data_IF_161716651482
#
_entry.id   IF_161716651482
#
_cell.length_a   1.000
_cell.length_b   1.000
_cell.length_c   1.000
_cell.angle_alpha   90.00
_cell.angle_beta   90.00
_cell.angle_gamma   90.00
#
_symmetry.space_group_name_H-M   'P 1'
#
loop_
_entity.id
_entity.type
_entity.pdbx_description
1 polymer ?
#
# COMPACT_ATOMS: atom_id res chain seq x y z
N UNK A 1 -0.86 18.10 -21.43
CA UNK A 1 0.26 16.74 -20.24
C UNK A 1 -0.82 15.90 -20.18
N UNK A 2 -0.63 14.81 -20.55
CA UNK A 2 -1.32 13.87 -20.43
C UNK A 2 -1.03 12.80 -18.71
N UNK A 3 -2.09 13.03 -18.49
CA UNK A 3 -2.08 12.62 -16.57
C UNK A 3 -1.90 11.11 -16.68
N UNK A 4 -0.38 10.58 -15.81
CA UNK A 4 -0.02 9.60 -15.69
C UNK A 4 -1.09 8.78 -14.49
N UNK A 5 -1.42 7.87 -14.66
CA UNK A 5 -2.16 6.58 -13.46
C UNK A 5 -0.72 6.20 -12.74
N UNK A 6 -0.96 6.57 -11.37
CA UNK A 6 -0.35 5.86 -10.35
C UNK A 6 -0.78 4.81 -9.74
N UNK A 7 -0.84 3.87 -10.28
CA UNK A 7 -1.47 2.24 -9.49
C UNK A 7 -0.51 1.85 -8.35
N UNK A 8 -1.83 1.56 -6.92
CA UNK A 8 -0.83 0.84 -5.49
C UNK A 8 -0.70 -0.13 -6.17
N UNK A 9 0.57 -1.11 -5.66
CA UNK A 9 1.04 -2.38 -5.98
C UNK A 9 1.63 -3.03 -4.74
N UNK A 10 1.05 -3.88 -4.59
CA UNK A 10 1.42 -4.72 -3.17
C UNK A 10 1.68 -6.43 -3.94
N UNK A 11 2.95 -6.63 -3.86
CA UNK A 11 3.78 -7.95 -4.21
C UNK A 11 3.96 -8.80 -2.61
N UNK A 12 3.39 -9.83 -2.85
CA UNK A 12 3.60 -10.73 -1.84
C UNK A 12 4.66 -12.06 -2.15
N UNK A 13 5.79 -11.85 -1.64
CA UNK A 13 6.97 -12.80 -2.12
C UNK A 13 6.80 -14.09 -1.29
N UNK A 14 6.68 -15.59 -1.78
CA UNK A 14 6.62 -16.76 -0.91
C UNK A 14 7.90 -17.52 -1.65
N UNK A 15 8.25 -18.44 -0.93
CA UNK A 15 9.29 -19.34 -0.88
C UNK A 15 10.32 -18.71 -1.46
N UNK A 16 10.76 -17.82 -0.95
CA UNK A 16 11.95 -16.86 -1.82
C UNK A 16 13.48 -17.71 -1.07
N UNK A 17 14.31 -18.08 -1.98
CA UNK A 17 15.38 -18.35 -1.50
C UNK A 17 16.48 -17.14 -0.91
N UNK A 18 17.44 -17.69 0.19
CA UNK A 18 18.51 -16.76 0.79
C UNK A 18 19.33 -16.50 -0.73
N UNK A 19 20.02 -15.20 -0.62
CA UNK A 19 21.29 -14.48 -1.26
C UNK A 19 20.83 -14.81 -2.65
N UNK A 20 19.48 -14.49 -2.93
CA UNK A 20 19.03 -14.64 -4.33
C UNK A 20 18.89 -13.34 -5.05
N UNK A 21 18.85 -13.53 -6.48
CA UNK A 21 18.53 -12.54 -7.08
C UNK A 21 17.38 -12.51 -7.80
N UNK A 22 16.58 -11.43 -7.23
CA UNK A 22 14.88 -11.57 -8.25
C UNK A 22 15.16 -10.34 -9.34
N UNK A 23 13.91 -10.43 -9.56
CA UNK A 23 13.85 -9.43 -10.52
C UNK A 23 12.22 -9.43 -11.50
N UNK A 24 12.13 -7.95 -11.43
CA UNK A 24 10.65 -8.01 -12.09
C UNK A 24 10.59 -6.79 -13.38
N UNK A 25 10.98 -7.33 -14.31
CA UNK A 25 11.08 -6.01 -15.89
C UNK A 25 9.96 -6.24 -16.81
N UNK A 26 9.16 -5.28 -16.45
CA UNK A 26 8.04 -4.51 -17.13
C UNK A 26 8.44 -4.12 -18.76
N UNK A 27 7.76 -4.55 -19.82
CA UNK A 27 8.05 -4.54 -21.23
C UNK A 27 7.06 -3.83 -21.80
N UNK A 28 5.90 -3.60 -21.07
CA UNK A 28 4.64 -2.65 -21.55
C UNK A 28 4.93 -1.23 -21.46
N UNK A 29 4.73 -0.82 -23.00
CA UNK A 29 5.05 0.69 -23.18
C UNK A 29 4.38 1.66 -22.33
N UNK A 30 5.07 2.64 -21.61
CA UNK A 30 4.31 3.67 -21.00
C UNK A 30 3.79 2.99 -19.40
N UNK A 31 4.33 1.70 -18.88
CA UNK A 31 4.43 1.13 -17.63
C UNK A 31 5.76 1.24 -16.70
N UNK A 32 6.44 1.57 -15.83
CA UNK A 32 7.16 1.66 -14.70
C UNK A 32 6.75 1.94 -13.55
N UNK A 33 7.76 1.41 -12.96
CA UNK A 33 7.82 1.56 -11.26
C UNK A 33 7.90 2.83 -11.05
N UNK A 34 7.69 2.97 -9.80
CA UNK A 34 7.25 4.26 -8.93
C UNK A 34 7.62 4.36 -7.24
N UNK A 35 8.18 5.42 -6.78
CA UNK A 35 8.14 5.20 -5.47
C UNK A 35 6.82 6.34 -5.45
N UNK A 36 6.09 6.90 -6.37
CA UNK A 36 5.76 8.18 -6.62
C UNK A 36 5.96 9.29 -6.72
N UNK A 37 5.83 10.28 -7.25
CA UNK A 37 6.44 11.34 -7.93
C UNK A 37 5.43 12.51 -7.13
N UNK A 38 5.84 13.74 -6.56
CA UNK A 38 7.42 14.38 -6.23
C UNK A 38 7.30 15.32 -5.28
N UNK A 39 8.41 15.80 -5.34
CA UNK A 39 9.87 16.62 -3.83
C UNK A 39 8.87 16.48 -2.38
N UNK A 40 9.69 16.63 -1.12
CA UNK A 40 9.91 15.91 -0.19
C UNK A 40 9.67 14.74 0.54
N UNK A 41 10.49 14.55 1.26
CA UNK A 41 10.85 13.51 1.42
C UNK A 41 10.37 12.10 1.41
N UNK A 42 10.36 10.94 0.53
CA UNK A 42 9.99 9.71 0.17
C UNK A 42 9.20 9.13 0.92
N UNK A 43 7.70 9.22 0.68
CA UNK A 43 6.86 7.89 0.78
C UNK A 43 6.77 6.74 -0.36
N UNK A 44 6.66 6.19 -0.14
CA UNK A 44 6.20 5.05 -0.86
C UNK A 44 7.06 3.51 -1.40
N UNK A 45 7.99 3.03 -0.39
CA UNK A 45 8.23 1.79 -0.73
C UNK A 45 8.06 1.19 1.09
N UNK A 46 7.12 0.33 1.30
CA UNK A 46 7.30 -0.72 2.23
C UNK A 46 7.58 -2.10 2.08
N UNK A 47 8.56 -2.66 2.97
CA UNK A 47 8.50 -4.13 3.37
C UNK A 47 8.70 -5.17 4.66
N UNK A 48 8.08 -5.48 4.30
CA UNK A 48 7.54 -6.45 6.16
C UNK A 48 7.97 -7.62 5.83
N UNK A 49 8.31 -8.35 6.79
CA UNK A 49 8.87 -9.59 6.52
C UNK A 49 7.00 -10.28 7.30
N UNK A 50 6.66 -11.15 6.79
CA UNK A 50 5.87 -12.23 7.03
C UNK A 50 6.04 -12.95 8.05
N UNK A 51 6.01 -13.20 9.19
CA UNK A 51 6.99 -13.56 10.49
C UNK A 51 6.08 -15.32 10.46
N UNK A 52 7.04 -15.89 10.10
CA UNK A 52 7.45 -17.53 10.49
C UNK A 52 7.11 -17.69 11.93
N UNK A 53 8.00 -16.81 13.14
CA UNK A 53 8.15 -16.79 13.89
C UNK A 53 7.96 -15.28 14.80
N UNK A 54 7.24 -15.19 16.23
CA UNK A 54 7.97 -13.93 16.78
C UNK A 54 8.77 -13.34 17.44
N UNK A 55 10.03 -14.35 17.74
CA UNK A 55 11.09 -13.73 18.03
C UNK A 55 12.24 -14.54 16.82
N UNK A 56 13.09 -13.42 17.13
CA UNK A 56 14.25 -13.24 15.74
C UNK A 56 14.29 -13.18 14.28
N UNK A 57 13.43 -12.47 13.52
CA UNK A 57 13.58 -11.93 12.19
C UNK A 57 14.78 -11.45 11.73
N UNK A 58 15.45 -12.63 11.23
CA UNK A 58 16.74 -12.81 10.26
C UNK A 58 16.14 -11.78 9.60
N UNK A 59 16.96 -10.59 8.86
CA UNK A 59 16.32 -9.98 7.63
C UNK A 59 16.63 -10.96 6.57
N UNK A 60 15.74 -10.61 5.45
CA UNK A 60 14.89 -11.01 4.37
C UNK A 60 15.92 -10.35 3.39
N UNK A 61 15.65 -9.22 3.11
CA UNK A 61 16.28 -8.33 2.17
C UNK A 61 17.62 -7.84 2.00
N UNK A 62 18.92 -7.83 1.27
CA UNK A 62 20.14 -6.89 1.29
C UNK A 62 19.55 -5.50 0.37
N UNK A 63 19.26 -5.75 -0.31
CA UNK A 63 18.79 -4.40 -0.80
C UNK A 63 17.43 -4.61 -2.23
N UNK A 64 16.55 -3.31 -2.19
CA UNK A 64 15.99 -2.98 -3.45
C UNK A 64 16.21 -2.11 -3.89
N UNK A 65 16.07 -2.17 -5.22
CA UNK A 65 16.30 -1.07 -6.36
C UNK A 65 15.10 -1.11 -7.57
N UNK A 66 14.69 -0.33 -8.28
CA UNK A 66 14.01 0.20 -9.43
C UNK A 66 14.32 1.64 -10.20
N UNK A 67 14.35 1.14 -11.58
CA UNK A 67 14.82 2.10 -12.64
C UNK A 67 14.18 1.78 -13.96
N UNK A 68 12.99 2.63 -13.56
CA UNK A 68 11.88 2.36 -15.23
C UNK A 68 10.86 1.26 -14.59
N UNK A 69 10.90 0.79 -15.63
CA UNK A 69 10.17 -1.11 -16.11
C UNK A 69 11.17 -1.64 -15.21
N UNK A 70 11.83 -1.97 -14.64
CA UNK A 70 12.58 -2.95 -13.81
C UNK A 70 12.67 -2.65 -12.38
N UNK A 71 12.52 -3.47 -11.73
CA UNK A 71 12.69 -3.73 -9.81
C UNK A 71 12.85 -4.87 -9.87
N UNK A 72 14.57 -4.99 -9.09
CA UNK A 72 15.64 -5.90 -8.33
C UNK A 72 15.53 -5.97 -6.78
N UNK A 73 15.61 -7.05 -6.41
CA UNK A 73 15.42 -7.35 -4.75
C UNK A 73 16.63 -8.17 -4.74
N UNK A 74 17.35 -8.16 -3.86
CA UNK A 74 18.01 -8.93 -2.98
C UNK A 74 18.35 -9.64 -1.86
N UNK A 75 17.86 -10.64 -1.87
CA UNK A 75 17.74 -11.53 -0.78
C UNK A 75 19.09 -11.52 0.34
N UNK A 76 18.81 -11.34 1.61
CA UNK A 76 20.34 -11.70 2.94
C UNK A 76 21.05 -13.02 2.66
N UNK A 77 22.37 -13.10 2.15
CA UNK A 77 22.86 -13.96 3.10
C UNK A 77 22.55 -14.93 4.12
N UNK A 78 21.97 -14.21 5.14
CA UNK A 78 21.48 -15.11 6.79
C UNK A 78 20.16 -15.31 6.27
N UNK A 79 19.52 -14.83 5.47
CA UNK A 79 17.57 -15.46 5.92
C UNK A 79 17.40 -16.81 5.43
N UNK A 80 16.58 -16.69 5.82
CA UNK A 80 15.87 -18.48 6.60
C UNK A 80 15.97 -18.94 4.82
N UNK A 81 16.20 -20.34 4.80
CA UNK A 81 15.46 -20.76 3.43
C UNK A 81 14.14 -20.89 3.46
N UNK A 82 13.50 -20.25 2.09
CA UNK A 82 12.29 -20.36 1.71
C UNK A 82 11.27 -19.12 2.52
N UNK A 83 12.02 -17.66 2.14
CA UNK A 83 11.14 -17.11 2.95
C UNK A 83 10.44 -15.95 2.13
N UNK A 84 9.43 -15.70 3.38
CA UNK A 84 8.26 -14.80 3.26
C UNK A 84 7.87 -13.17 3.06
N UNK A 85 7.81 -12.74 2.26
CA UNK A 85 7.84 -10.81 2.60
C UNK A 85 6.87 -10.46 1.65
N UNK A 86 6.44 -9.17 1.91
CA UNK A 86 5.65 -8.22 1.15
C UNK A 86 6.45 -7.03 1.24
N UNK A 87 6.29 -6.80 -0.73
CA UNK A 87 6.82 -5.13 -0.93
C UNK A 87 5.30 -4.29 -1.37
N UNK A 88 5.53 -2.96 -1.07
CA UNK A 88 4.43 -2.00 -1.48
C UNK A 88 5.22 -1.09 -2.31
N UNK A 89 4.66 -0.30 -3.66
CA UNK A 89 5.28 0.12 -4.22
C UNK A 89 4.14 0.67 -5.21
N UNK A 90 4.36 1.73 -6.75
CA UNK A 90 3.75 1.90 -7.01
C UNK A 90 3.79 1.90 -8.87
N UNK A 91 3.07 1.88 -9.55
CA UNK A 91 2.75 1.68 -11.12
C UNK A 91 2.61 2.58 -11.85
N UNK A 92 3.56 3.79 -11.94
CA UNK A 92 3.05 5.01 -12.93
C UNK A 92 2.61 4.48 -14.37
N UNK A 93 1.50 4.71 -14.80
CA UNK A 93 1.37 4.02 -16.03
C UNK A 93 0.24 4.94 -17.28
N UNK A 94 0.85 5.54 -18.42
CA UNK A 94 -0.19 5.83 -19.31
C UNK A 94 -1.55 5.61 -19.21
N UNK A 95 -2.74 6.13 -19.19
CA UNK A 95 -3.98 6.53 -19.22
C UNK A 95 -4.94 5.49 -19.81
N UNK A 96 -4.01 4.85 -21.06
CA UNK A 96 -4.90 4.30 -22.07
C UNK A 96 -4.54 3.25 -22.21
N UNK A 97 -3.03 2.31 -20.93
CA UNK A 97 -2.76 1.17 -21.14
C UNK A 97 -3.23 0.53 -20.33
N UNK A 98 -4.30 -0.83 -20.89
CA UNK A 98 -4.96 -1.62 -20.67
C UNK A 98 -4.44 -3.02 -19.82
N UNK A 99 -3.21 -3.30 -20.04
CA UNK A 99 -2.65 -4.21 -19.62
C UNK A 99 -1.28 -4.10 -19.07
N UNK A 100 -0.57 -4.69 -18.19
CA UNK A 100 0.79 -4.89 -17.75
C UNK A 100 0.93 -6.35 -18.07
N UNK A 101 2.66 -6.29 -18.67
CA UNK A 101 3.25 -7.37 -19.85
C UNK A 101 4.85 -7.07 -18.71
N UNK A 102 5.63 -7.99 -18.65
CA UNK A 102 6.84 -8.07 -18.67
C UNK A 102 7.23 -9.99 -18.28
N UNK A 103 8.32 -10.15 -17.56
CA UNK A 103 9.09 -10.71 -17.02
C UNK A 103 9.66 -11.31 -15.44
N UNK A 104 9.28 -11.84 -14.60
CA UNK A 104 10.08 -12.52 -13.61
C UNK A 104 11.28 -13.13 -13.93
N UNK A 105 12.30 -12.83 -12.81
CA UNK A 105 13.29 -13.73 -12.81
C UNK A 105 13.51 -13.92 -11.12
N UNK A 106 12.97 -15.10 -10.64
CA UNK A 106 12.66 -15.69 -9.37
C UNK A 106 13.78 -17.51 -9.36
N UNK A 107 13.45 -17.78 -8.24
CA UNK A 107 14.52 -18.60 -7.70
C UNK A 107 13.29 -19.83 -7.96
N UNK A 108 13.06 -21.19 -8.53
CA UNK A 108 12.49 -22.10 -9.19
C UNK A 108 11.18 -21.95 -8.48
N UNK A 109 10.75 -22.33 -6.83
CA UNK A 109 9.94 -22.60 -5.83
C UNK A 109 9.15 -20.99 -5.77
N UNK A 110 9.67 -20.33 -5.78
CA UNK A 110 9.25 -18.63 -5.90
C UNK A 110 7.97 -18.05 -6.00
N UNK A 111 7.27 -17.59 -5.82
CA UNK A 111 6.04 -17.13 -6.42
C UNK A 111 5.76 -15.51 -5.95
N UNK A 112 5.27 -14.66 -6.42
CA UNK A 112 4.92 -13.56 -6.14
C UNK A 112 3.29 -13.73 -6.45
N UNK A 113 2.58 -13.19 -5.78
CA UNK A 113 0.81 -12.81 -5.30
C UNK A 113 1.09 -11.16 -5.78
N UNK A 114 0.95 -10.67 -7.01
CA UNK A 114 0.68 -8.95 -7.27
C UNK A 114 -0.46 -8.36 -7.33
N UNK A 115 -0.61 -8.13 -6.51
CA UNK A 115 -2.25 -6.81 -6.49
C UNK A 115 -2.18 -5.67 -6.68
N UNK A 116 -2.33 -5.22 -8.31
CA UNK A 116 -2.50 -4.54 -8.80
C UNK A 116 -3.77 -3.28 -8.33
N UNK A 117 -3.70 -2.19 -7.81
CA UNK A 117 -5.03 -1.35 -7.36
C UNK A 117 -5.74 -2.66 -6.37
N UNK A 118 -6.64 -2.54 -6.15
CA UNK A 118 -8.40 -3.47 -5.94
C UNK A 118 -8.31 -4.45 -6.72
N UNK A 119 -7.24 -5.26 -7.31
CA UNK A 119 -7.69 -6.38 -8.30
C UNK A 119 -7.66 -7.64 -7.36
N UNK A 120 -8.23 -8.38 -8.28
CA UNK A 120 -7.41 -9.96 -7.90
C UNK A 120 -5.83 -9.91 -7.97
N UNK A 121 -5.09 -10.71 -6.72
CA UNK A 121 -3.70 -10.99 -6.91
C UNK A 121 -3.30 -11.81 -8.47
N UNK A 122 -2.13 -11.49 -9.30
CA UNK A 122 -2.01 -12.43 -10.31
C UNK A 122 -0.90 -12.93 -9.41
N UNK A 123 -1.26 -14.31 -10.21
CA UNK A 123 0.23 -15.35 -9.40
C UNK A 123 1.25 -15.19 -10.77
N UNK A 124 2.62 -14.61 -10.12
CA UNK A 124 3.95 -14.82 -10.98
C UNK A 124 4.56 -15.33 -10.73
N UNK A 125 5.28 -15.87 -11.69
CA UNK A 125 5.91 -17.29 -11.51
C UNK A 125 7.78 -16.74 -12.56
N UNK A 126 8.56 -17.43 -12.25
CA UNK A 126 9.75 -17.36 -12.71
C UNK A 126 9.19 -17.21 -14.59
N UNK A 127 9.96 -16.57 -15.04
CA UNK A 127 9.47 -16.06 -16.87
C UNK A 127 8.21 -15.17 -16.85
N UNK A 128 7.90 -15.24 -17.85
CA UNK A 128 6.74 -14.16 -18.03
C UNK A 128 5.86 -13.92 -17.51
N UNK A 129 5.65 -12.95 -17.68
CA UNK A 129 4.58 -11.95 -16.54
C UNK A 129 3.29 -11.11 -17.50
N UNK A 130 2.07 -11.30 -17.17
CA UNK A 130 1.10 -10.33 -17.39
C UNK A 130 0.27 -10.16 -16.60
N UNK A 131 -0.75 -9.13 -16.47
CA UNK A 131 -2.03 -8.34 -15.94
C UNK A 131 -2.75 -7.83 -16.49
N UNK A 132 -4.14 -7.89 -16.86
CA UNK A 132 -4.74 -6.71 -17.23
C UNK A 132 -4.66 -5.53 -15.66
N UNK A 133 -5.17 -4.00 -16.62
CA UNK A 133 -5.19 -3.85 -15.71
C UNK A 133 -6.48 -2.79 -15.62
N UNK A 134 -7.47 -2.76 -14.67
CA UNK A 134 -8.89 -2.48 -14.70
C UNK A 134 -8.75 -1.07 -15.15
N UNK A 135 -9.84 -0.31 -15.78
CA UNK A 135 -10.25 0.82 -15.94
C UNK A 135 -10.58 1.46 -13.96
N UNK A 136 -10.11 2.81 -13.90
CA UNK A 136 -9.86 3.03 -11.94
C UNK A 136 -12.03 3.29 -12.03
N UNK A 137 -12.28 2.41 -10.98
CA UNK A 137 -13.77 2.66 -10.82
C UNK A 137 -14.01 4.61 -10.42
N UNK A 138 -14.94 4.59 -11.13
CA UNK A 138 -14.70 6.16 -11.51
C UNK A 138 -15.44 6.68 -10.40
N UNK A 139 -15.91 6.01 -9.25
CA UNK A 139 -15.77 7.04 -7.88
C UNK A 139 -15.85 5.83 -6.62
N UNK A 140 -14.37 5.22 -6.54
CA UNK A 140 -13.65 4.86 -5.72
C UNK A 140 -11.98 5.18 -6.11
N UNK A 141 -11.56 5.50 -4.87
CA UNK A 141 -9.73 5.59 -4.77
C UNK A 141 -9.63 4.61 -3.19
N UNK A 142 -8.18 4.24 -3.67
CA UNK A 142 -7.31 3.84 -2.45
C UNK A 142 -6.85 5.49 -1.72
N UNK A 143 -7.00 5.05 -0.42
CA UNK A 143 -6.20 6.18 0.80
C UNK A 143 -4.83 5.49 1.36
N UNK A 144 -4.14 5.69 1.11
CA UNK A 144 -2.75 5.25 1.84
C UNK A 144 -2.90 5.97 3.10
N UNK A 145 -2.25 5.55 4.30
CA UNK A 145 -2.00 6.19 5.80
C UNK A 145 -0.88 6.17 6.00
N UNK A 146 -0.12 7.11 6.25
CA UNK A 146 1.20 7.03 6.91
C UNK A 146 1.10 7.22 8.56
N UNK A 147 1.02 6.24 9.76
CA UNK A 147 0.62 6.87 11.14
C UNK A 147 2.15 6.95 11.72
N UNK A 148 2.48 7.76 12.70
CA UNK A 148 3.85 7.33 13.15
C UNK A 148 3.51 8.36 14.90
N UNK A 149 4.10 7.07 15.55
CA UNK A 149 4.13 7.58 17.07
C UNK A 149 2.81 7.28 17.69
N UNK A 150 2.41 6.30 17.28
CA UNK A 150 1.25 5.72 18.04
C UNK A 150 2.17 4.64 19.07
N UNK A 151 1.51 5.20 20.18
CA UNK A 151 1.85 4.10 21.57
C UNK A 151 0.83 2.86 22.02
N UNK A 152 1.45 2.18 23.01
CA UNK A 152 0.16 1.37 23.47
C UNK A 152 -0.97 2.18 24.29
N UNK A 153 -1.83 1.86 23.74
CA UNK A 153 -3.28 2.04 24.37
C UNK A 153 -3.64 3.25 23.55
N UNK A 154 -3.30 3.95 22.72
CA UNK A 154 -3.90 4.91 21.60
C UNK A 154 -4.54 4.62 20.43
N UNK A 155 -6.08 5.39 21.03
CA UNK A 155 -6.92 5.58 19.78
C UNK A 155 -6.49 6.35 18.74
N UNK A 156 -6.80 5.82 17.62
CA UNK A 156 -7.24 6.80 16.27
C UNK A 156 -8.04 6.55 15.70
N UNK A 157 -8.58 8.05 15.38
CA UNK A 157 -9.65 7.37 14.49
C UNK A 157 -9.52 8.65 13.14
N UNK A 158 -9.72 8.15 12.02
CA UNK A 158 -10.04 8.86 10.73
C UNK A 158 -11.52 8.85 10.21
N UNK A 159 -11.41 10.19 9.78
CA UNK A 159 -13.42 10.75 9.51
C UNK A 159 -12.97 10.83 7.72
N UNK A 160 -13.86 10.91 7.12
CA UNK A 160 -13.97 11.13 5.57
C UNK A 160 -15.65 12.06 5.57
N UNK A 161 -15.82 12.79 4.97
CA UNK A 161 -17.10 13.51 4.07
C UNK A 161 -16.22 14.04 3.30
N UNK A 162 -17.31 13.87 1.88
CA UNK A 162 -17.42 15.28 0.82
C UNK A 162 -17.63 16.88 0.61
N UNK A 163 -17.26 17.28 -0.26
CA UNK A 163 -17.16 18.90 -0.32
C UNK A 163 -19.13 18.73 -0.60
N UNK A 164 -19.49 19.56 -0.42
CA UNK A 164 -21.19 19.86 -0.60
C UNK A 164 -21.15 20.37 -2.19
N UNK A 165 -22.19 19.77 -3.03
CA UNK A 165 -23.08 18.91 -2.29
C UNK A 165 -23.11 17.79 -3.07
N UNK A 166 -22.19 16.81 -1.92
CA UNK A 166 -21.62 14.99 -1.97
C UNK A 166 -21.99 14.34 -1.05
N UNK A 167 -21.33 13.24 -1.31
CA UNK A 167 -20.91 12.03 -0.25
C UNK A 167 -20.02 11.83 -0.75
N UNK A 168 -18.99 11.50 0.54
CA UNK A 168 -17.98 10.19 0.37
C UNK A 168 -18.06 9.07 1.85
N UNK A 169 -17.73 8.49 1.27
CA UNK A 169 -17.77 6.94 2.36
C UNK A 169 -16.36 6.11 2.37
N UNK A 170 -16.01 5.47 3.69
CA UNK A 170 -15.39 4.39 3.77
C UNK A 170 -15.67 3.30 3.02
N UNK A 171 -15.18 2.48 2.31
CA UNK A 171 -15.35 1.03 1.64
C UNK A 171 -14.47 0.20 2.01
N UNK A 172 -14.46 -1.81 2.06
CA UNK A 172 -13.49 -2.09 2.02
C UNK A 172 -12.86 -2.56 0.79
N UNK A 173 -13.44 -1.91 -0.12
CA UNK A 173 -12.96 -2.10 -1.52
C UNK A 173 -13.87 -1.49 -2.71
N UNK A 174 -13.53 -1.46 -3.76
CA UNK A 174 -14.00 -1.39 -5.26
C UNK A 174 -15.16 -2.66 -5.27
N UNK A 175 -16.27 -2.28 -6.08
CA UNK A 175 -17.42 -3.25 -6.08
C UNK A 175 -16.86 -4.29 -6.63
N UNK A 176 -15.65 -5.18 -6.94
CA UNK A 176 -14.90 -6.26 -7.01
C UNK A 176 -15.05 -7.32 -6.07
N UNK A 177 -15.72 -8.82 -6.11
CA UNK A 177 -15.45 -9.45 -5.62
C UNK A 177 -14.17 -10.09 -4.72
N UNK A 178 -13.02 -9.70 -5.47
CA UNK A 178 -11.92 -9.93 -4.75
C UNK A 178 -10.82 -8.78 -4.77
N UNK A 179 -11.23 -7.82 -4.26
CA UNK A 179 -10.38 -6.33 -4.26
C UNK A 179 -9.35 -6.52 -2.95
N UNK A 180 -8.38 -6.35 -2.71
CA UNK A 180 -7.82 -6.25 -1.85
C UNK A 180 -8.28 -5.45 -0.60
N UNK A 181 -8.98 -6.01 0.30
CA UNK A 181 -9.50 -5.32 1.59
C UNK A 181 -8.52 -4.02 2.23
N UNK A 182 -9.40 -3.72 3.19
CA UNK A 182 -8.85 -2.20 4.13
C UNK A 182 -6.92 -3.26 4.98
N UNK A 183 -6.20 -2.64 4.04
CA UNK A 183 -5.36 -3.37 4.93
C UNK A 183 -3.80 -2.99 5.78
N UNK A 184 -3.52 -2.99 7.07
CA UNK A 184 -2.55 -2.70 8.35
C UNK A 184 -1.52 -3.42 8.11
N UNK A 185 -0.45 -2.78 8.06
CA UNK A 185 1.01 -3.50 8.23
C UNK A 185 2.28 -2.39 8.87
N UNK A 186 3.35 -2.72 9.55
CA UNK A 186 3.89 -1.87 10.16
C UNK A 186 4.95 -2.00 9.84
N UNK A 187 6.31 -1.15 10.19
CA UNK A 187 7.40 -0.87 9.83
C UNK A 187 8.35 -1.68 10.77
N UNK A 188 8.39 -1.73 11.84
CA UNK A 188 8.45 -2.40 13.32
C UNK A 188 8.45 -3.34 14.20
N UNK A 189 7.71 -3.91 13.44
CA UNK A 189 7.19 -5.51 13.80
C UNK A 189 5.01 -5.48 13.81
N UNK A 190 4.93 -6.54 14.75
CA UNK A 190 3.59 -6.49 14.90
C UNK A 190 2.99 -5.65 15.60
N UNK A 191 1.86 -4.89 14.90
CA UNK A 191 0.68 -4.13 15.06
C UNK A 191 -0.06 -4.74 16.67
N UNK A 192 0.60 -3.86 17.48
CA UNK A 192 -0.78 -4.16 18.54
C UNK A 192 -2.07 -3.74 19.04
N UNK A 193 -2.78 -4.28 17.50
CA UNK A 193 -4.46 -3.85 17.29
C UNK A 193 -4.90 -4.44 19.23
N UNK A 194 -5.60 -3.60 19.70
CA UNK A 194 -6.61 -4.35 20.39
C UNK A 194 -7.99 -4.07 19.73
N UNK A 195 -8.07 -3.11 18.90
CA UNK A 195 -9.47 -3.24 17.96
C UNK A 195 -9.29 -2.40 16.51
N UNK A 196 -10.25 -2.71 15.46
CA UNK A 196 -10.08 -1.92 14.49
C UNK A 196 -11.85 -2.09 14.29
N UNK A 197 -12.19 -0.61 13.75
CA UNK A 197 -13.78 -1.01 13.17
C UNK A 197 -13.34 -0.01 11.79
N UNK A 198 -14.53 -0.24 11.33
CA UNK A 198 -14.95 0.09 9.89
C UNK A 198 -15.73 0.14 9.39
N UNK A 199 -16.83 1.96 9.07
CA UNK A 199 -17.78 2.25 9.18
C UNK A 199 -17.49 3.29 7.78
N UNK A 200 -18.87 3.05 7.59
CA UNK A 200 -19.19 4.44 6.38
C UNK A 200 -18.74 5.89 6.63
N UNK A 201 -18.11 6.32 7.47
CA UNK A 201 -18.12 7.33 7.70
C UNK A 201 -16.64 7.91 8.80
N UNK A 202 -16.15 6.41 9.43
CA UNK A 202 -15.44 6.10 10.41
C UNK A 202 -14.25 5.17 10.21
N UNK A 203 -13.04 5.11 10.47
CA UNK A 203 -12.05 4.19 10.47
C UNK A 203 -11.75 4.40 12.29
N UNK A 204 -12.33 3.31 13.26
CA UNK A 204 -10.95 3.44 14.58
C UNK A 204 -10.20 2.31 14.77
N UNK A 205 -9.03 2.53 14.84
CA UNK A 205 -8.25 1.91 15.30
C UNK A 205 -7.83 2.07 17.11
N UNK A 206 -7.49 0.92 17.49
CA UNK A 206 -6.65 1.13 19.08
C UNK A 206 -5.54 0.51 19.04
N UNK A 207 -4.32 0.92 19.47
CA UNK A 207 -3.99 -0.39 19.83
C UNK A 207 -3.65 -1.02 21.55
N UNK A 208 -3.07 -1.98 21.77
CA UNK A 208 -3.11 -2.46 22.81
C UNK A 208 -2.68 -2.09 24.46
N UNK A 209 -2.49 -2.34 25.29
CA UNK A 209 -1.35 -1.81 26.46
C UNK A 209 -0.61 -2.42 26.96
N UNK A 210 0.21 -3.17 25.73
CA UNK A 210 1.38 -4.26 25.67
C UNK A 210 3.02 -3.13 26.21
N UNK A 211 3.38 -3.87 27.02
CA UNK A 211 4.87 -3.37 27.65
C UNK A 211 5.59 -3.76 25.99
N UNK A 212 6.29 -2.98 25.57
CA UNK A 212 7.62 -2.71 25.34
C UNK A 212 8.10 -2.60 23.79
N UNK A 213 7.04 -2.24 23.13
CA UNK A 213 7.45 -2.35 21.48
C UNK A 213 7.99 -1.01 21.08
N UNK A 214 8.76 -0.60 19.76
CA UNK A 214 9.79 0.51 19.29
C UNK A 214 8.29 1.09 18.96
N UNK A 215 8.28 2.28 18.56
CA UNK A 215 7.50 3.62 18.12
C UNK A 215 7.44 2.45 16.29
N UNK A 216 6.11 2.36 16.29
CA UNK A 216 5.75 1.07 14.59
C UNK A 216 5.36 2.27 13.79
N UNK A 217 6.21 2.83 13.02
CA UNK A 217 5.14 3.34 12.26
C UNK A 217 3.96 2.63 11.60
N UNK A 218 2.57 2.83 11.24
CA UNK A 218 1.61 2.15 10.48
C UNK A 218 1.12 2.72 9.53
N UNK A 219 1.61 1.66 8.29
CA UNK A 219 0.86 1.82 6.69
C UNK A 219 -0.90 1.26 6.75
N UNK A 220 -1.58 2.04 6.71
CA UNK A 220 -3.24 1.70 6.39
C UNK A 220 -3.10 1.83 4.91
N UNK A 221 -3.69 1.05 4.39
CA UNK A 221 -4.55 0.99 3.03
C UNK A 221 -6.55 0.92 3.12
N UNK A 222 -6.96 1.94 2.73
CA UNK A 222 -8.43 1.69 2.98
C UNK A 222 -8.90 2.12 1.65
N UNK A 223 -10.14 2.32 1.38
CA UNK A 223 -10.81 3.01 0.11
C UNK A 223 -11.90 3.61 0.71
N UNK A 224 -11.90 4.81 0.05
CA UNK A 224 -13.05 6.15 -0.33
C UNK A 224 -13.86 5.56 -1.52
N UNK A 225 -14.94 5.49 -1.53
CA UNK A 225 -16.21 5.97 -2.81
C UNK A 225 -16.66 7.10 -2.53
N UNK A 226 -17.88 7.68 -3.24
CA UNK A 226 -18.17 9.10 -3.01
C UNK A 226 -19.26 9.16 -4.61
N UNK A 227 -20.30 9.87 -4.42
CA UNK A 227 -21.22 10.71 -5.31
C UNK A 227 -21.32 11.95 -5.19
N UNK A 228 -21.53 12.58 -5.89
CA UNK A 228 -21.74 12.15 -7.32
C UNK A 228 -20.18 12.18 -8.17
N UNK A 229 -20.20 11.28 -9.24
CA UNK A 229 -19.05 11.22 -9.68
C UNK A 229 -17.89 12.06 -9.97
N UNK A 230 -18.42 13.17 -10.16
CA UNK A 230 -17.85 14.66 -10.59
C UNK A 230 -17.47 15.57 -9.32
N UNK A 231 -17.31 14.84 -8.03
CA UNK A 231 -17.12 15.21 -6.95
C UNK A 231 -15.85 15.80 -6.54
N UNK A 232 -15.49 16.93 -6.93
CA UNK A 232 -13.87 17.24 -6.92
C UNK A 232 -12.98 17.03 -5.87
N UNK A 233 -13.36 17.02 -4.69
CA UNK A 233 -12.81 16.61 -3.76
C UNK A 233 -13.61 16.23 -1.95
N UNK A 234 -12.96 15.47 -1.59
CA UNK A 234 -13.01 14.98 0.20
C UNK A 234 -12.23 15.39 1.49
N UNK A 235 -12.86 15.75 2.41
CA UNK A 235 -12.09 15.71 3.34
C UNK A 235 -12.01 14.81 4.87
N UNK A 236 -10.77 14.75 5.00
CA UNK A 236 -10.11 13.58 5.27
C UNK A 236 -9.79 14.42 7.37
N UNK A 237 -10.00 13.47 8.49
CA UNK A 237 -9.62 14.17 9.62
C UNK A 237 -9.00 13.24 10.03
N UNK A 238 -7.89 13.87 11.26
CA UNK A 238 -7.39 12.83 11.94
C UNK A 238 -7.88 13.39 13.59
N UNK A 239 -8.60 12.30 14.49
CA UNK A 239 -8.27 12.92 15.59
C UNK A 239 -7.38 11.27 16.64
N UNK A 240 -6.47 11.66 17.36
CA UNK A 240 -5.14 11.09 17.50
C UNK A 240 -4.45 11.67 18.70
N UNK A 241 -3.62 10.60 19.46
CA UNK A 241 -3.13 11.88 20.64
C UNK A 241 -2.21 12.79 19.61
N UNK A 242 -1.78 13.26 20.28
CA UNK A 242 -0.98 14.45 20.02
C UNK A 242 0.61 14.15 19.62
N UNK A 243 0.84 12.99 20.24
CA UNK A 243 1.99 12.27 19.93
C UNK A 243 2.34 11.40 18.36
N UNK A 244 1.13 11.17 17.86
CA UNK A 244 0.40 10.86 16.88
C UNK A 244 0.53 11.53 15.24
N UNK A 245 1.33 11.25 14.50
CA UNK A 245 0.85 12.13 13.17
C UNK A 245 0.24 11.39 12.06
N UNK A 246 -0.55 11.45 11.12
CA UNK A 246 -0.83 10.80 9.97
C UNK A 246 -1.07 11.56 8.98
N UNK A 247 -0.19 11.05 7.85
CA UNK A 247 -0.06 11.75 6.41
C UNK A 247 -0.97 10.78 5.63
N UNK A 248 -2.00 11.33 4.93
CA UNK A 248 -2.51 10.58 4.04
C UNK A 248 -2.36 11.35 2.29
N UNK A 249 -2.54 9.83 1.71
CA UNK A 249 -2.59 9.78 0.02
C UNK A 249 -3.72 9.19 -0.83
N UNK A 250 -4.51 10.39 -0.95
CA UNK A 250 -5.38 10.00 -2.19
C UNK A 250 -4.70 9.84 -3.00
N UNK A 251 -5.70 8.30 -3.58
CA UNK A 251 -5.22 7.81 -4.95
C UNK A 251 -3.63 8.09 -5.23
N UNK A 252 -3.62 8.82 -6.68
CA UNK A 252 -1.90 9.12 -7.14
C UNK A 252 -1.86 11.27 -5.98
N UNK A 253 -2.70 11.47 -6.09
CA UNK A 253 -2.52 12.65 -5.39
C UNK A 253 -0.97 12.71 -4.17
N UNK A 254 -0.73 14.12 -3.97
CA UNK A 254 0.24 14.63 -3.14
C UNK A 254 -0.05 14.20 -1.65
N UNK A 255 1.04 13.11 -0.90
CA UNK A 255 0.29 12.73 0.76
C UNK A 255 0.10 14.47 1.14
N UNK A 256 -0.52 14.50 1.89
CA UNK A 256 -0.71 15.68 3.03
C UNK A 256 -0.78 14.90 4.42
N UNK A 257 -0.09 15.94 5.28
CA UNK A 257 -0.68 15.77 6.82
C UNK A 257 -2.10 16.14 7.20
N UNK A 258 -2.97 14.93 7.86
CA UNK A 258 -4.35 14.98 8.28
C UNK A 258 -4.37 15.98 9.92
N UNK A 259 -5.20 16.91 9.70
CA UNK A 259 -5.05 17.70 11.16
C UNK A 259 -6.33 17.23 12.37
N UNK A 260 -6.68 17.59 13.04
CA UNK A 260 -8.15 17.23 14.11
C UNK A 260 -8.89 18.06 12.98
N UNK A 261 -8.41 18.91 12.11
CA UNK A 261 -9.53 19.58 11.47
C UNK A 261 -9.64 18.84 9.94
N UNK A 262 -10.89 19.41 9.09
CA UNK A 262 -10.92 18.78 7.94
C UNK A 262 -10.31 19.25 6.96
N UNK A 263 -9.32 18.31 6.73
CA UNK A 263 -7.79 18.54 5.55
C UNK A 263 -8.46 18.10 4.25
N UNK A 264 -8.66 18.81 2.99
CA UNK A 264 -8.94 19.14 1.53
C UNK A 264 -7.71 17.88 1.04
N UNK A 265 -8.64 17.02 0.21
CA UNK A 265 -8.24 15.99 -0.74
C UNK A 265 -8.86 16.60 -2.08
N UNK A 266 -8.08 16.35 -3.52
CA UNK A 266 -8.68 16.28 -4.45
C UNK A 266 -9.21 14.59 -4.57
N UNK A 267 -9.87 14.91 -5.36
CA UNK A 267 -10.39 13.30 -6.56
C UNK A 267 -9.77 13.01 -7.78
#
# INVERSE_FOLDING_TARGET
>A
MSYRNAIPVVLQFSNVASNSYLNITLTTPGARWSMGGRIGDSLGFSYNVLAQDVYGNVPVLQSVSFNGGILEIRTSSVAPALNKFSLTLFLDIEPDVPFLQGYCTLNNEAVVSAFLGGEQPVQWYNGRISAVLPAAPRNCRSVLFTISGLQPGSPLMLDVIAGAPGSARWTLGPEVPQALGAALSSTGGNIPLASFTYNDKRIVMQTGNGQGGTLSDVLMVAYVSWQPADLSCIYLKAIADPSVSVCAQVGTRQPQWISPTYSVFTL
#
